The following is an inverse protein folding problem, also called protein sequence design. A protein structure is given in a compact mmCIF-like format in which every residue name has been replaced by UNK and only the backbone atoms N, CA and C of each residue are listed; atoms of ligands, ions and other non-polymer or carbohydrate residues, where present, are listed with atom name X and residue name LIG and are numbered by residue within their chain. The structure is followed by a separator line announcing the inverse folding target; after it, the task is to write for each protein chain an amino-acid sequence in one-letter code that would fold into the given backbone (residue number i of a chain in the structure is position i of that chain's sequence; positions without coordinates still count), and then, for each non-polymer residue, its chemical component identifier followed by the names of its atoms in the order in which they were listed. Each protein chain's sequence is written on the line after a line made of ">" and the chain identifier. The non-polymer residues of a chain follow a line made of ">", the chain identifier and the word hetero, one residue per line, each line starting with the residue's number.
data_IF_714650374245
#
_entry.id   IF_714650374245
#
_cell.length_a   1.000
_cell.length_b   1.000
_cell.length_c   1.000
_cell.angle_alpha   90.00
_cell.angle_beta   90.00
_cell.angle_gamma   90.00
#
_symmetry.space_group_name_H-M   'P 1'
#
loop_
_entity.id
_entity.type
_entity.pdbx_description
1 polymer ?
#
# COMPACT_ATOMS: atom_id res chain seq x y z
N UNK A 1 12.92 -6.51 31.88
CA UNK A 1 12.39 -5.88 31.85
C UNK A 1 12.65 -4.87 32.52
N UNK A 2 11.47 -3.70 31.56
CA UNK A 2 11.16 -2.52 31.20
C UNK A 2 10.86 -1.90 33.10
N UNK A 3 11.83 -0.89 34.04
CA UNK A 3 11.34 -0.39 34.96
C UNK A 3 10.01 0.47 35.08
N UNK A 4 9.28 0.07 35.89
CA UNK A 4 7.45 0.40 36.60
C UNK A 4 7.92 1.99 35.73
N UNK A 5 8.69 2.62 36.46
CA UNK A 5 8.49 3.77 35.76
C UNK A 5 8.78 4.60 34.59
N UNK A 6 9.59 3.47 34.28
CA UNK A 6 9.94 4.35 32.48
C UNK A 6 8.41 3.68 31.28
N UNK A 7 8.01 2.65 31.71
CA UNK A 7 7.22 2.37 30.90
C UNK A 7 6.06 3.45 30.38
N UNK A 8 5.68 4.25 31.32
CA UNK A 8 4.69 5.56 30.27
C UNK A 8 5.09 6.44 30.31
N UNK A 9 6.78 6.42 30.03
CA UNK A 9 7.28 7.44 28.89
C UNK A 9 7.34 6.57 27.69
N UNK A 10 8.17 5.81 28.23
CA UNK A 10 8.41 4.87 26.74
C UNK A 10 7.16 4.97 25.77
N UNK A 11 6.04 4.18 26.46
CA UNK A 11 4.63 4.41 25.73
C UNK A 11 4.13 5.71 24.99
N UNK A 12 4.56 6.63 26.18
CA UNK A 12 3.98 8.20 25.35
C UNK A 12 5.25 8.65 24.19
N UNK A 13 6.39 7.92 24.25
CA UNK A 13 7.09 8.77 23.21
C UNK A 13 6.47 7.63 21.68
N UNK A 14 6.32 6.48 21.84
CA UNK A 14 5.97 5.84 20.75
C UNK A 14 5.03 6.22 20.20
N UNK A 15 3.55 6.83 21.19
CA UNK A 15 2.79 7.22 20.38
C UNK A 15 2.87 8.57 20.03
N UNK A 16 3.59 9.10 19.94
CA UNK A 16 4.11 10.56 19.53
C UNK A 16 4.62 10.15 17.83
N UNK A 17 5.17 9.52 18.18
CA UNK A 17 5.85 8.58 16.69
C UNK A 17 5.16 8.01 15.14
N UNK A 18 3.91 7.59 16.33
CA UNK A 18 2.88 6.85 15.42
C UNK A 18 2.13 7.49 15.37
N UNK A 19 1.67 8.64 16.17
CA UNK A 19 0.87 10.15 15.61
C UNK A 19 1.58 10.61 14.81
N UNK A 20 2.87 11.19 14.73
CA UNK A 20 3.67 11.71 13.54
C UNK A 20 3.14 10.99 12.05
N UNK A 21 3.49 9.51 12.27
CA UNK A 21 3.34 9.11 10.27
C UNK A 21 1.92 9.32 10.27
N UNK A 22 0.71 9.08 11.32
CA UNK A 22 -0.63 9.08 10.58
C UNK A 22 -0.84 10.61 10.38
N UNK A 23 -0.32 11.81 11.03
CA UNK A 23 -0.37 13.02 10.80
C UNK A 23 0.20 13.49 9.01
N UNK A 24 1.74 12.75 8.95
CA UNK A 24 2.27 12.68 8.07
C UNK A 24 1.61 12.36 6.59
N UNK A 25 0.27 10.93 6.96
CA UNK A 25 -0.42 10.31 6.06
C UNK A 25 -1.67 11.43 5.74
N UNK A 26 -1.52 11.93 6.23
CA UNK A 26 -3.42 12.82 6.14
C UNK A 26 -2.20 14.42 5.79
N UNK A 27 -1.38 14.79 6.17
CA UNK A 27 -0.99 16.14 5.43
C UNK A 27 0.80 15.82 5.00
N UNK A 28 0.60 15.13 3.74
CA UNK A 28 1.92 14.89 3.21
C UNK A 28 2.90 16.39 3.28
N UNK A 29 3.97 16.47 3.72
CA UNK A 29 5.20 17.71 3.28
C UNK A 29 5.13 17.93 2.34
N UNK A 30 5.02 18.79 1.24
CA UNK A 30 5.73 18.74 -0.46
C UNK A 30 6.39 20.03 -0.78
N UNK A 31 7.14 20.71 0.42
CA UNK A 31 7.59 22.45 0.55
C UNK A 31 9.03 22.39 0.01
N UNK A 32 9.44 20.87 0.32
CA UNK A 32 11.25 21.55 0.32
C UNK A 32 11.41 19.67 0.17
N UNK A 33 12.15 19.41 -1.13
CA UNK A 33 12.05 18.37 -2.18
C UNK A 33 12.90 17.37 -0.66
N UNK A 34 14.16 17.55 -0.32
CA UNK A 34 14.80 15.88 0.24
C UNK A 34 13.55 16.23 2.05
N UNK A 35 12.70 16.57 2.01
CA UNK A 35 11.67 16.48 3.27
C UNK A 35 10.51 15.68 2.70
N UNK A 36 10.48 16.12 1.23
CA UNK A 36 9.41 15.52 0.37
C UNK A 36 9.78 14.49 0.59
N UNK A 37 10.68 13.81 0.11
CA UNK A 37 11.22 12.04 -0.14
C UNK A 37 10.80 12.02 1.22
N UNK A 38 11.28 12.32 2.36
CA UNK A 38 11.01 11.68 3.61
C UNK A 38 10.15 11.30 3.97
N UNK A 39 8.89 12.46 3.52
CA UNK A 39 7.73 12.49 4.09
C UNK A 39 7.38 11.39 3.07
N UNK A 40 7.38 10.95 2.16
CA UNK A 40 6.44 10.42 1.12
C UNK A 40 6.68 8.86 1.14
N UNK A 41 8.00 8.57 1.60
CA UNK A 41 8.65 7.14 2.66
C UNK A 41 7.34 6.74 3.74
N UNK A 42 7.69 7.65 4.18
CA UNK A 42 6.92 7.44 6.14
C UNK A 42 5.35 7.62 5.19
N UNK A 43 4.77 8.29 4.67
CA UNK A 43 3.10 8.33 3.99
C UNK A 43 2.84 7.23 3.73
N UNK A 44 3.71 6.63 2.67
CA UNK A 44 3.27 5.36 1.79
C UNK A 44 3.41 4.53 2.69
N UNK A 45 4.19 4.38 2.66
CA UNK A 45 4.28 2.46 4.30
C UNK A 45 3.11 2.55 5.59
N UNK A 46 2.59 3.97 5.75
CA UNK A 46 1.83 4.60 6.59
C UNK A 46 0.20 4.34 6.07
N UNK A 47 0.33 4.69 4.47
CA UNK A 47 -1.52 4.75 3.87
C UNK A 47 -1.25 3.17 3.35
N UNK A 48 -0.48 2.31 2.80
CA UNK A 48 -0.84 1.08 2.29
C UNK A 48 -0.50 0.14 3.48
N UNK A 49 0.05 0.67 4.06
CA UNK A 49 0.00 -0.95 5.59
C UNK A 49 -0.80 -0.26 7.03
N UNK A 50 -1.78 0.61 6.75
CA UNK A 50 -2.69 1.11 7.44
C UNK A 50 -3.50 -0.28 8.54
N UNK A 51 -3.84 -0.49 8.09
CA UNK A 51 -4.48 -1.91 8.95
C UNK A 51 -3.54 -2.56 9.71
N UNK A 52 -2.23 -2.99 9.01
CA UNK A 52 -1.25 -3.58 9.98
C UNK A 52 -0.84 -2.15 10.88
N UNK A 53 -0.51 -1.15 10.70
CA UNK A 53 0.12 -0.25 11.81
C UNK A 53 -0.95 -0.10 12.66
N UNK A 54 -2.77 0.10 12.25
CA UNK A 54 -3.60 -0.04 13.54
C UNK A 54 -3.35 -1.54 14.13
N UNK A 55 -3.16 -2.74 13.79
CA UNK A 55 -3.28 -3.37 14.56
C UNK A 55 -1.93 -4.08 15.34
N UNK A 56 -0.45 -3.75 15.23
CA UNK A 56 0.68 -3.25 15.99
C UNK A 56 0.85 -2.59 16.76
N UNK A 57 -0.06 -1.14 16.77
CA UNK A 57 -0.09 -0.23 17.59
C UNK A 57 -1.06 -0.90 18.94
N UNK A 58 -2.49 -1.48 18.29
CA UNK A 58 -2.97 -1.94 19.83
C UNK A 58 -2.41 -2.83 20.42
N UNK A 59 -1.90 -3.80 19.20
CA UNK A 59 -1.05 -5.07 20.28
C UNK A 59 0.06 -4.15 21.37
N UNK A 60 1.06 -3.44 20.83
CA UNK A 60 1.93 -2.32 21.85
C UNK A 60 1.15 -1.79 23.30
N UNK A 61 0.15 -0.99 22.62
CA UNK A 61 -1.02 -0.40 23.50
C UNK A 61 -1.13 -1.45 24.65
N UNK A 62 -2.06 -2.47 24.05
CA UNK A 62 -1.97 -4.25 24.86
C UNK A 62 -1.05 -4.17 26.06
N UNK A 63 0.49 -4.26 25.51
CA UNK A 63 1.56 -4.83 26.28
C UNK A 63 2.10 -3.65 27.22
N UNK A 64 2.13 -2.20 27.11
CA UNK A 64 2.35 -1.21 27.33
C UNK A 64 1.39 -1.39 28.71
N UNK A 65 -0.23 -1.03 28.18
CA UNK A 65 -1.11 -1.43 29.42
C UNK A 65 -0.36 -1.91 30.71
N UNK A 66 -0.65 -3.51 30.20
CA UNK A 66 -0.17 -4.39 30.95
C UNK A 66 1.16 -4.14 31.65
N UNK A 67 2.37 -3.49 31.32
CA UNK A 67 3.18 -3.37 32.01
C UNK A 67 3.05 -2.12 32.69
N UNK A 68 1.88 -1.65 33.11
CA UNK A 68 1.76 -0.16 33.86
C UNK A 68 1.46 0.67 33.34
N UNK A 69 1.85 1.00 32.16
CA UNK A 69 1.92 2.25 31.50
C UNK A 69 0.96 3.71 32.02
N UNK A 70 -0.14 3.27 32.20
CA UNK A 70 -0.98 3.60 32.69
C UNK A 70 -1.26 4.21 34.42
N UNK A 71 -0.06 3.75 34.98
CA UNK A 71 0.01 4.22 36.20
C UNK A 71 0.66 5.64 36.81
N UNK A 72 0.87 6.21 35.62
CA UNK A 72 1.61 8.04 35.68
C UNK A 72 0.58 8.75 34.37
N UNK A 73 0.60 9.68 34.46
CA UNK A 73 0.18 10.51 33.70
C UNK A 73 0.76 10.58 32.21
N UNK A 74 2.68 10.82 32.08
CA UNK A 74 2.55 10.19 30.40
C UNK A 74 1.95 9.02 29.76
N UNK A 75 1.44 8.13 30.30
CA UNK A 75 0.89 6.93 29.94
C UNK A 75 -0.84 7.45 29.53
N UNK A 76 -1.21 8.33 30.25
CA UNK A 76 -2.80 8.12 30.20
C UNK A 76 -2.60 9.27 28.40
N UNK A 77 -1.91 10.33 28.72
CA UNK A 77 -1.47 10.97 27.78
C UNK A 77 -0.76 10.08 26.45
N UNK A 78 -0.32 9.59 26.87
CA UNK A 78 0.33 8.49 25.59
C UNK A 78 -0.71 7.68 24.79
N UNK A 79 -2.35 7.52 25.89
CA UNK A 79 -2.87 6.89 24.97
C UNK A 79 -3.86 7.86 24.57
N UNK A 80 -4.39 8.75 24.74
CA UNK A 80 -5.10 9.91 24.06
C UNK A 80 -4.67 10.04 22.78
N UNK A 81 -2.81 9.88 22.92
CA UNK A 81 -2.56 10.08 21.44
C UNK A 81 -2.76 9.22 20.39
N UNK A 82 -2.30 7.92 21.03
CA UNK A 82 -2.92 6.64 20.36
C UNK A 82 -4.45 6.92 20.01
N UNK A 83 -5.15 6.88 20.78
CA UNK A 83 -6.33 6.91 20.27
C UNK A 83 -7.25 7.29 19.10
N UNK A 84 -6.43 9.00 19.00
CA UNK A 84 -6.54 10.13 18.01
C UNK A 84 -5.75 9.64 16.87
N UNK A 85 -4.66 9.00 16.66
CA UNK A 85 -3.59 8.55 15.86
C UNK A 85 -4.59 7.65 15.01
N UNK A 86 -5.71 6.62 15.75
CA UNK A 86 -6.90 5.65 15.20
C UNK A 86 -7.82 5.97 14.48
N UNK A 87 -8.19 7.06 14.90
CA UNK A 87 -9.60 7.82 14.04
C UNK A 87 -8.95 8.55 13.05
N UNK A 88 -7.19 9.52 13.16
CA UNK A 88 -6.36 9.53 11.82
C UNK A 88 -6.65 8.40 10.79
N UNK A 89 -6.02 7.15 11.20
CA UNK A 89 -6.08 6.08 10.39
C UNK A 89 -7.46 5.64 10.25
N UNK A 90 -8.32 5.58 10.93
CA UNK A 90 -9.99 5.11 9.99
C UNK A 90 -10.14 6.07 9.19
N UNK A 91 -9.68 7.14 9.05
CA UNK A 91 -10.19 8.53 7.86
C UNK A 91 -9.15 8.12 7.04
N UNK A 92 -8.01 7.70 6.67
CA UNK A 92 -7.27 7.37 6.04
C UNK A 92 -7.91 6.17 4.96
N UNK A 93 -8.22 5.46 6.28
CA UNK A 93 -9.21 3.95 5.22
C UNK A 93 -10.35 4.01 4.67
N UNK A 94 -10.94 5.50 5.62
CA UNK A 94 -12.16 5.85 5.03
C UNK A 94 -12.24 6.44 3.11
N UNK A 95 -11.43 7.69 2.97
CA UNK A 95 -10.82 8.14 2.32
C UNK A 95 -10.35 7.31 1.15
N UNK A 96 -9.74 6.00 1.66
CA UNK A 96 -8.88 5.50 0.23
C UNK A 96 -10.01 4.57 -0.17
N UNK A 97 -11.20 3.83 0.62
CA UNK A 97 -12.44 3.39 0.22
C UNK A 97 -13.44 4.17 -1.16
N UNK A 98 -13.09 5.01 -0.54
CA UNK A 98 -13.82 6.30 -1.55
C UNK A 98 -13.39 6.30 -3.40
N UNK A 99 -12.05 5.88 -3.20
CA UNK A 99 -11.56 5.77 -4.70
C UNK A 99 -12.37 4.52 -5.30
N UNK A 100 -12.43 3.40 -4.92
CA UNK A 100 -13.34 2.82 -5.57
C UNK A 100 -14.81 3.25 -6.76
N UNK A 101 -15.34 4.03 -5.50
CA UNK A 101 -16.57 5.06 -6.60
C UNK A 101 -16.02 5.32 -7.48
N UNK A 102 -14.81 6.39 -7.41
CA UNK A 102 -14.52 7.00 -8.50
C UNK A 102 -13.53 6.29 -9.54
N UNK A 103 -13.37 5.07 -9.42
CA UNK A 103 -12.78 4.14 -10.47
C UNK A 103 -13.85 3.22 -11.23
N UNK A 104 -14.92 3.50 -10.54
CA UNK A 104 -16.45 2.27 -11.19
C UNK A 104 -17.08 3.71 -12.12
N UNK A 105 -17.09 5.02 -11.53
CA UNK A 105 -17.79 5.79 -12.24
C UNK A 105 -16.66 6.15 -13.49
N UNK A 106 -15.47 6.10 -13.62
CA UNK A 106 -14.21 6.38 -14.51
C UNK A 106 -14.74 5.06 -15.74
N UNK A 107 -14.94 3.71 -15.21
CA UNK A 107 -14.86 2.85 -15.94
C UNK A 107 -16.56 2.75 -16.65
N UNK A 108 -17.54 2.93 -15.84
CA UNK A 108 -18.83 3.49 -16.81
C UNK A 108 -18.62 4.56 -17.70
N UNK A 109 -18.09 5.54 -17.64
CA UNK A 109 -17.67 6.82 -18.47
C UNK A 109 -16.91 6.26 -19.60
N UNK A 110 -16.11 5.53 -19.51
CA UNK A 110 -15.13 5.11 -20.81
C UNK A 110 -15.92 3.56 -20.98
N UNK A 111 -16.66 2.91 -20.74
CA UNK A 111 -17.05 1.82 -21.02
C UNK A 111 -18.42 1.55 -21.29
N UNK A 112 -19.10 2.03 -20.82
CA UNK A 112 -20.28 2.26 -20.75
C UNK A 112 -20.90 1.39 -19.17
N UNK A 113 -22.11 1.64 -18.60
CA UNK A 113 -22.87 1.48 -17.80
C UNK A 113 -23.52 -0.06 -17.69
N UNK A 114 -22.81 -0.95 -18.50
CA UNK A 114 -23.39 -2.57 -19.23
C UNK A 114 -21.96 -2.94 -18.96
N UNK A 115 -21.16 -2.16 -18.92
CA UNK A 115 -19.36 -2.83 -19.26
C UNK A 115 -19.41 -4.44 -18.64
N UNK A 116 -20.06 -4.57 -17.31
CA UNK A 116 -19.97 -5.65 -16.44
C UNK A 116 -20.81 -7.22 -17.06
N UNK A 117 -21.42 -6.53 -17.63
CA UNK A 117 -22.82 -7.81 -18.48
C UNK A 117 -21.70 -8.08 -19.35
N UNK A 118 -21.05 -7.03 -20.49
CA UNK A 118 -20.28 -7.71 -21.53
C UNK A 118 -18.73 -8.38 -21.23
N UNK A 119 -18.41 -8.45 -19.86
CA UNK A 119 -17.27 -9.65 -19.10
C UNK A 119 -17.49 -10.55 -19.47
N UNK A 120 -17.14 -11.68 -20.09
CA UNK A 120 -17.01 -13.23 -20.10
C UNK A 120 -17.34 -13.71 -18.60
N UNK A 121 -18.51 -14.73 -18.66
CA UNK A 121 -18.62 -15.21 -16.70
C UNK A 121 -17.72 -16.02 -16.40
N UNK A 122 -16.56 -16.57 -16.93
CA UNK A 122 -15.67 -17.37 -16.40
C UNK A 122 -14.60 -16.36 -15.97
N UNK A 123 -14.35 -14.91 -16.52
CA UNK A 123 -13.77 -14.05 -16.09
C UNK A 123 -14.39 -13.34 -15.08
N UNK A 124 -15.67 -12.47 -15.23
CA UNK A 124 -16.50 -12.36 -14.37
C UNK A 124 -16.29 -12.67 -12.62
N UNK A 125 -16.81 -14.21 -13.00
CA UNK A 125 -16.05 -14.56 -11.29
C UNK A 125 -14.93 -14.96 -10.59
N UNK A 126 -14.02 -14.43 -11.83
CA UNK A 126 -12.46 -13.93 -10.84
C UNK A 126 -12.01 -12.74 -10.18
N UNK A 127 -13.30 -11.90 -10.54
CA UNK A 127 -13.77 -10.43 -10.10
C UNK A 127 -14.17 -10.55 -8.64
N UNK A 128 -14.53 -11.70 -8.27
CA UNK A 128 -15.33 -12.30 -7.01
C UNK A 128 -14.73 -11.13 -6.10
N UNK A 129 -15.81 -10.03 -5.09
CA UNK A 129 -15.22 -8.93 -4.54
C UNK A 129 -14.85 -9.57 -2.90
N UNK A 130 -14.04 -10.91 -3.03
CA UNK A 130 -14.07 -11.33 -2.05
C UNK A 130 -12.43 -11.37 -1.51
N UNK A 131 -12.34 -10.25 -0.42
CA UNK A 131 -11.12 -10.07 0.00
C UNK A 131 -9.94 -11.40 0.55
N UNK A 132 -9.16 -11.17 -0.58
CA UNK A 132 -8.13 -11.96 -0.12
C UNK A 132 -7.56 -11.87 0.87
N UNK A 133 -7.91 -12.15 1.99
CA UNK A 133 -6.94 -11.64 3.29
C UNK A 133 -5.41 -12.35 3.27
N UNK A 134 -4.92 -13.47 2.80
CA UNK A 134 -3.57 -13.75 2.34
C UNK A 134 -2.67 -12.53 2.23
N UNK A 135 -3.28 -11.98 1.42
CA UNK A 135 -2.53 -10.70 -0.12
C UNK A 135 -2.53 -10.17 1.19
N UNK A 136 -3.39 -10.00 2.18
CA UNK A 136 -3.85 -8.96 2.95
C UNK A 136 -2.70 -8.86 4.19
N UNK A 137 -2.31 -9.58 4.60
CA UNK A 137 -1.44 -10.36 5.20
C UNK A 137 -0.17 -10.31 5.01
N UNK A 138 0.02 -11.23 3.65
CA UNK A 138 1.44 -11.04 3.11
C UNK A 138 1.92 -10.31 2.18
N UNK A 139 1.93 -9.05 1.99
CA UNK A 139 1.60 -8.03 0.93
C UNK A 139 3.08 -8.37 0.50
N UNK A 140 3.04 -9.64 -0.23
CA UNK A 140 4.78 -10.10 -0.77
C UNK A 140 4.38 -9.78 -2.46
N UNK A 141 5.06 -9.51 -3.54
CA UNK A 141 4.81 -10.14 -4.74
C UNK A 141 4.60 -12.15 -4.98
N UNK A 142 3.83 -12.25 -5.28
CA UNK A 142 3.72 -13.45 -5.58
C UNK A 142 3.69 -14.09 -7.15
N UNK A 143 4.62 -14.87 -7.46
CA UNK A 143 4.79 -15.19 -8.72
C UNK A 143 3.25 -15.99 -9.32
N UNK A 144 2.59 -15.89 -10.39
CA UNK A 144 2.15 -16.39 -11.22
C UNK A 144 2.57 -17.99 -11.80
N UNK A 145 2.10 -18.99 -11.67
CA UNK A 145 2.75 -20.05 -12.12
C UNK A 145 2.72 -20.86 -13.18
N UNK A 146 1.28 -20.12 -14.18
CA UNK A 146 0.68 -20.06 -15.31
C UNK A 146 1.37 -19.03 -16.48
N UNK A 147 2.02 -18.04 -15.61
CA UNK A 147 2.61 -16.99 -16.69
C UNK A 147 4.15 -17.35 -16.76
N UNK A 148 4.98 -16.95 -17.72
CA UNK A 148 6.09 -17.23 -18.20
C UNK A 148 6.64 -15.36 -18.51
N UNK A 149 7.76 -15.61 -18.64
CA UNK A 149 8.56 -14.02 -18.36
C UNK A 149 9.85 -14.55 -19.89
N UNK A 150 9.72 -13.75 -20.93
CA UNK A 150 10.54 -13.67 -21.57
C UNK A 150 11.37 -11.99 -21.36
N UNK A 151 12.62 -12.14 -21.04
CA UNK A 151 13.39 -10.88 -20.46
C UNK A 151 14.37 -10.45 -21.18
N UNK A 152 14.21 -9.04 -21.41
CA UNK A 152 15.27 -8.13 -21.83
C UNK A 152 15.08 -8.53 -23.82
N UNK A 153 13.71 -8.36 -24.19
CA UNK A 153 13.09 -8.05 -25.77
C UNK A 153 13.78 -6.90 -25.97
N UNK A 154 14.83 -6.66 -26.69
CA UNK A 154 15.56 -4.56 -27.35
C UNK A 154 14.14 -4.38 -28.65
N UNK A 155 13.60 -3.50 -27.84
CA UNK A 155 12.61 -3.02 -29.08
C UNK A 155 12.87 -1.72 -29.57
N UNK A 156 14.15 -1.10 -29.21
CA UNK A 156 14.91 0.00 -29.25
C UNK A 156 16.01 -0.38 -29.36
N UNK A 157 16.91 0.66 -30.03
CA UNK A 157 18.28 1.23 -29.47
C UNK A 157 18.20 2.81 -30.25
N UNK A 158 18.78 3.63 -29.24
CA UNK A 158 19.14 4.87 -28.73
C UNK A 158 20.80 5.24 -28.35
N UNK A 159 21.21 5.47 -29.62
CA UNK A 159 22.59 5.71 -29.24
C UNK A 159 23.63 4.29 -29.00
N UNK A 160 23.95 4.45 -27.59
CA UNK A 160 24.37 3.03 -27.03
C UNK A 160 23.52 2.69 -25.89
N UNK A 161 22.54 3.10 -26.22
CA UNK A 161 21.40 2.46 -25.40
C UNK A 161 20.42 1.86 -25.66
N UNK A 162 20.65 0.33 -25.43
CA UNK A 162 19.37 -0.50 -25.63
C UNK A 162 18.14 -0.52 -24.71
N UNK A 163 16.84 -0.24 -25.82
CA UNK A 163 16.33 -0.16 -24.69
C UNK A 163 15.29 -1.26 -24.81
N UNK A 164 14.91 -2.02 -23.61
CA UNK A 164 14.34 -3.72 -23.46
C UNK A 164 13.24 -3.56 -22.77
N UNK A 165 12.56 -4.16 -23.03
CA UNK A 165 11.43 -4.83 -22.36
C UNK A 165 11.10 -6.60 -21.72
N UNK A 166 10.34 -6.37 -20.87
CA UNK A 166 9.82 -8.17 -20.55
C UNK A 166 8.66 -8.22 -21.00
N UNK A 167 8.40 -9.42 -21.92
CA UNK A 167 7.32 -9.77 -21.74
C UNK A 167 6.57 -11.18 -21.37
N UNK A 168 5.47 -10.71 -20.14
CA UNK A 168 4.97 -11.75 -19.80
C UNK A 168 3.58 -12.30 -20.28
N UNK A 169 3.68 -13.51 -20.52
CA UNK A 169 2.71 -14.72 -21.50
C UNK A 169 2.39 -15.78 -20.76
N UNK A 170 0.84 -16.20 -21.00
CA UNK A 170 0.82 -17.71 -20.69
C UNK A 170 1.64 -18.80 -21.32
N UNK A 171 1.74 -19.70 -20.20
CA UNK A 171 2.77 -20.80 -20.96
C UNK A 171 2.25 -21.23 -21.84
N UNK A 172 0.55 -21.43 -21.85
CA UNK A 172 0.17 -22.08 -22.73
C UNK A 172 0.39 -21.65 -23.92
N UNK A 173 0.13 -21.81 -25.29
CA UNK A 173 0.40 -21.08 -27.04
C UNK A 173 -1.05 -20.52 -26.96
N UNK A 174 -1.25 -19.31 -26.72
CA UNK A 174 -2.83 -18.89 -27.14
C UNK A 174 -2.27 -17.54 -28.50
N UNK A 175 -3.46 -17.61 -29.13
CA UNK A 175 -3.22 -16.54 -30.42
C UNK A 175 -4.03 -15.40 -30.37
N UNK A 176 -3.98 -14.17 -30.69
CA UNK A 176 -4.92 -13.32 -30.03
C UNK A 176 -5.40 -12.17 -29.07
N UNK A 177 -4.41 -12.96 -28.07
CA UNK A 177 -4.51 -12.06 -26.64
C UNK A 177 -4.12 -10.57 -26.83
N UNK A 178 -5.32 -10.21 -25.84
CA UNK A 178 -5.36 -8.30 -25.75
C UNK A 178 -3.25 -8.11 -25.20
N UNK A 179 -2.87 -7.11 -25.51
CA UNK A 179 -2.00 -6.83 -25.08
C UNK A 179 -1.71 -5.74 -24.17
N UNK A 180 -1.27 -5.27 -23.00
CA UNK A 180 -1.57 -4.35 -22.29
C UNK A 180 0.07 -4.17 -22.03
N UNK A 181 0.47 -2.90 -22.23
CA UNK A 181 1.86 -2.17 -21.94
C UNK A 181 1.64 -1.43 -21.18
N UNK A 182 2.63 -2.05 -19.75
CA UNK A 182 3.09 -1.46 -18.79
C UNK A 182 3.93 -0.57 -18.39
N UNK A 183 4.34 0.46 -18.13
CA UNK A 183 5.33 1.77 -18.24
C UNK A 183 5.46 1.63 -16.41
N UNK A 184 6.59 1.32 -15.75
CA UNK A 184 6.40 1.46 -14.15
C UNK A 184 6.49 3.10 -13.77
N UNK A 185 6.13 3.29 -12.54
CA UNK A 185 6.25 4.52 -11.89
C UNK A 185 7.84 4.70 -11.62
N UNK A 186 7.93 5.60 -10.48
CA UNK A 186 9.51 5.97 -9.93
C UNK A 186 9.79 7.58 -10.55
N UNK A 187 8.78 8.45 -10.30
CA UNK A 187 9.41 9.50 -10.61
C UNK A 187 10.49 9.91 -11.63
N UNK A 188 10.00 9.38 -12.72
CA UNK A 188 11.40 9.22 -13.90
C UNK A 188 12.56 9.52 -13.12
N UNK A 189 13.06 8.86 -12.47
CA UNK A 189 13.97 9.19 -11.73
C UNK A 189 14.67 7.29 -10.76
N UNK A 190 13.06 6.98 -10.68
CA UNK A 190 13.81 5.56 -10.37
C UNK A 190 13.21 4.39 -10.69
N UNK A 191 13.13 3.52 -10.39
CA UNK A 191 12.47 2.13 -11.20
C UNK A 191 13.01 1.54 -12.26
N UNK A 192 12.39 0.38 -12.09
CA UNK A 192 13.04 -0.79 -12.86
C UNK A 192 12.03 -1.65 -13.64
N UNK A 193 11.75 -2.33 -14.44
CA UNK A 193 11.08 -3.48 -15.47
C UNK A 193 11.24 -4.95 -14.01
N UNK A 194 11.97 -5.02 -13.67
CA UNK A 194 11.66 -5.91 -12.73
C UNK A 194 11.08 -5.78 -11.26
N UNK A 195 10.58 -4.94 -10.77
CA UNK A 195 10.07 -4.28 -9.83
C UNK A 195 8.49 -4.18 -9.34
N UNK A 196 7.81 -3.52 -10.73
CA UNK A 196 6.47 -2.96 -10.71
C UNK A 196 6.08 -3.85 -11.80
N UNK A 197 4.48 -4.16 -11.31
CA UNK A 197 3.70 -4.24 -12.51
C UNK A 197 3.70 -5.87 -12.88
N UNK A 198 4.10 -6.66 -11.99
CA UNK A 198 4.75 -8.15 -12.32
C UNK A 198 3.41 -8.95 -11.73
N UNK A 199 2.94 -10.02 -12.80
CA UNK A 199 1.45 -11.11 -12.83
C UNK A 199 2.07 -11.99 -11.85
#
# INVERSE_FOLDING_TARGET
>A
MISAGAAPWLFCGGSLVGAWFTYNALRPYHRAARRSVASFFAGWLTTELALHHFVWQLLLTAVFVWAGALAAWPGIVGLAITLASWAGLAQCYRVARGAEAVVEQALCDGLGRSYREEIFPEVREKFAPAIDWRQILLPLPVWHPGVERVRNVVYNRVDEKALALDVYRPRAEMSGCPTLLQIHGGAWILGSKNEQGIP
#
